data_IF_979708288285
#
_entry.id   IF_979708288285
#
_cell.length_a   1.000
_cell.length_b   1.000
_cell.length_c   1.000
_cell.angle_alpha   90.00
_cell.angle_beta   90.00
_cell.angle_gamma   90.00
#
_symmetry.space_group_name_H-M   'P 1'
#
loop_
_entity.id
_entity.type
_entity.pdbx_description
1 polymer ?
#
# COMPACT_ATOMS: atom_id res chain seq x y z
N UNK A 1 36.42 34.03 5.69
CA UNK A 1 34.74 34.09 5.99
C UNK A 1 33.58 33.96 4.78
N UNK A 2 34.02 35.37 3.83
CA UNK A 2 32.87 35.68 2.87
C UNK A 2 32.93 34.41 2.25
N UNK A 3 34.24 33.87 1.25
CA UNK A 3 34.51 32.80 0.62
C UNK A 3 33.41 31.61 0.67
N UNK A 4 33.46 31.47 2.33
CA UNK A 4 33.20 29.91 2.67
C UNK A 4 31.57 29.88 2.51
N UNK A 5 30.53 31.26 2.73
CA UNK A 5 29.22 31.34 2.35
C UNK A 5 29.21 31.19 1.50
N UNK A 6 29.98 31.68 0.33
CA UNK A 6 29.50 31.54 -1.02
C UNK A 6 29.53 30.40 -1.39
N UNK A 7 30.96 29.57 -1.31
CA UNK A 7 30.54 28.02 -1.48
C UNK A 7 29.72 27.12 -0.83
N UNK A 8 29.29 27.31 0.29
CA UNK A 8 27.96 26.51 0.75
C UNK A 8 26.69 26.82 -0.14
N UNK A 9 26.57 28.06 -0.41
CA UNK A 9 25.28 28.47 -1.24
C UNK A 9 25.61 27.95 -2.57
N UNK A 10 26.65 28.07 -3.15
CA UNK A 10 26.68 27.40 -4.55
C UNK A 10 26.72 25.71 -4.72
N UNK A 11 26.67 25.11 -3.47
CA UNK A 11 26.67 23.53 -3.40
C UNK A 11 25.67 23.01 -3.04
N UNK A 12 24.57 24.27 -2.66
CA UNK A 12 23.21 23.98 -2.34
C UNK A 12 22.26 24.18 -3.45
N UNK A 13 22.71 25.18 -4.31
CA UNK A 13 22.15 25.45 -5.36
C UNK A 13 22.23 24.52 -6.85
N UNK A 14 23.56 23.99 -6.49
CA UNK A 14 23.60 22.71 -7.63
C UNK A 14 23.02 21.24 -7.05
N UNK A 15 22.92 21.10 -6.24
CA UNK A 15 22.10 19.88 -5.59
C UNK A 15 20.91 19.28 -6.60
N UNK A 16 21.28 18.13 -7.06
CA UNK A 16 20.48 17.39 -7.38
C UNK A 16 18.96 17.34 -6.63
N UNK A 17 17.58 17.87 -7.32
CA UNK A 17 16.45 17.94 -6.63
C UNK A 17 16.30 16.50 -6.71
N UNK A 18 15.32 15.78 -5.08
CA UNK A 18 14.86 14.79 -5.48
C UNK A 18 13.54 14.83 -6.87
N UNK A 19 13.64 13.74 -7.20
CA UNK A 19 12.38 14.04 -8.58
C UNK A 19 11.26 13.82 -7.66
N UNK A 20 10.72 14.55 -7.54
CA UNK A 20 9.36 14.42 -7.08
C UNK A 20 8.19 13.66 -7.63
N UNK A 21 8.39 12.72 -9.03
CA UNK A 21 7.47 12.11 -9.92
C UNK A 21 7.61 10.84 -9.23
N UNK A 22 6.51 10.45 -8.49
CA UNK A 22 6.20 8.87 -8.68
C UNK A 22 5.95 8.22 -9.75
N UNK A 23 7.05 7.27 -10.38
CA UNK A 23 7.13 6.61 -11.47
C UNK A 23 6.62 5.24 -11.56
N UNK A 24 4.76 5.85 -11.85
CA UNK A 24 4.01 4.72 -11.74
C UNK A 24 4.39 3.50 -12.73
N UNK A 25 3.83 2.26 -12.60
CA UNK A 25 4.44 1.10 -13.54
C UNK A 25 3.39 1.85 -14.99
N UNK A 26 3.79 2.13 -15.98
CA UNK A 26 3.42 2.75 -17.25
C UNK A 26 2.95 1.20 -17.78
N UNK A 27 1.51 0.38 -17.41
CA UNK A 27 0.90 -0.69 -18.14
C UNK A 27 0.20 -1.21 -17.44
N UNK A 28 -1.32 -1.82 -17.86
CA UNK A 28 -2.27 -2.48 -17.31
C UNK A 28 -1.16 -3.94 -16.61
N UNK A 29 -1.17 -4.01 -15.72
CA UNK A 29 -0.16 -5.93 -15.64
C UNK A 29 -1.17 -6.64 -15.69
N UNK A 30 -0.63 -8.11 -15.87
CA UNK A 30 -1.34 -8.68 -16.40
C UNK A 30 -2.99 -8.72 -14.97
N UNK A 31 -3.99 -9.30 -16.22
CA UNK A 31 -5.06 -10.17 -15.78
C UNK A 31 -5.03 -10.62 -14.45
N UNK A 32 -5.34 -10.91 -13.56
CA UNK A 32 -5.13 -11.47 -12.00
C UNK A 32 -6.59 -11.94 -12.51
N UNK A 33 -7.34 -13.17 -12.11
CA UNK A 33 -8.91 -13.57 -11.78
C UNK A 33 -9.03 -13.55 -10.56
N UNK A 34 -10.00 -13.21 -10.18
CA UNK A 34 -10.57 -13.51 -8.67
C UNK A 34 -10.86 -15.04 -8.14
N UNK A 35 -10.57 -16.15 -7.88
CA UNK A 35 -11.02 -17.27 -7.74
C UNK A 35 -12.46 -17.33 -7.07
N UNK A 36 -12.40 -16.50 -5.86
CA UNK A 36 -13.22 -16.60 -4.35
C UNK A 36 -13.53 -15.52 -3.96
N UNK A 37 -14.36 -15.20 -3.95
CA UNK A 37 -14.92 -13.61 -3.24
C UNK A 37 -16.04 -13.34 -2.24
N UNK A 38 -16.37 -13.52 -0.99
CA UNK A 38 -16.84 -14.37 -0.25
C UNK A 38 -16.66 -12.91 0.72
N UNK A 39 -17.75 -11.97 1.17
CA UNK A 39 -17.79 -10.83 2.15
C UNK A 39 -19.26 -11.16 2.66
N UNK A 40 -18.68 -10.80 4.05
CA UNK A 40 -20.08 -10.40 4.87
C UNK A 40 -19.79 -8.75 5.42
N UNK A 41 -20.61 -8.27 4.87
CA UNK A 41 -20.30 -6.73 5.28
C UNK A 41 -20.80 -6.04 6.91
N UNK A 42 -20.32 -5.43 7.41
CA UNK A 42 -20.69 -5.53 8.65
C UNK A 42 -21.84 -5.56 9.31
N UNK A 43 -22.34 -6.28 10.09
CA UNK A 43 -23.89 -5.89 10.59
C UNK A 43 -23.81 -5.24 11.68
N UNK A 44 -25.08 -4.39 12.25
CA UNK A 44 -25.50 -3.78 13.51
C UNK A 44 -24.59 -3.80 14.65
N UNK A 45 -24.00 -4.87 14.45
CA UNK A 45 -22.65 -4.93 16.01
C UNK A 45 -21.35 -4.78 15.41
N UNK A 46 -21.17 -4.50 14.07
CA UNK A 46 -20.00 -4.57 13.44
C UNK A 46 -19.29 -5.40 13.03
N UNK A 47 -19.81 -6.71 13.25
CA UNK A 47 -19.27 -8.09 12.77
C UNK A 47 -19.44 -7.98 11.44
N UNK A 48 -17.90 -8.90 10.46
CA UNK A 48 -17.50 -8.58 9.57
C UNK A 48 -16.70 -9.83 9.21
N UNK A 49 -16.59 -10.45 7.37
CA UNK A 49 -15.56 -11.38 7.44
C UNK A 49 -15.25 -11.41 5.43
N UNK A 50 -14.36 -11.67 5.40
CA UNK A 50 -13.37 -11.26 3.92
C UNK A 50 -12.77 -12.34 4.09
N UNK A 51 -13.29 -13.56 2.93
CA UNK A 51 -12.42 -14.70 2.37
C UNK A 51 -11.96 -14.62 0.35
N UNK A 52 -10.65 -13.88 0.39
CA UNK A 52 -10.32 -13.66 -1.28
C UNK A 52 -9.40 -14.65 -1.20
N UNK A 53 -9.71 -14.96 -2.51
CA UNK A 53 -8.54 -15.91 -3.58
C UNK A 53 -8.23 -15.45 -4.70
N UNK A 54 -6.75 -15.27 -5.48
CA UNK A 54 -6.70 -14.99 -6.32
C UNK A 54 -6.21 -15.87 -7.38
N UNK A 55 -5.95 -15.81 -8.86
CA UNK A 55 -5.34 -16.60 -9.66
C UNK A 55 -3.59 -16.63 -9.30
N UNK A 56 -3.17 -15.90 -9.16
CA UNK A 56 -1.38 -15.52 -8.81
C UNK A 56 -1.33 -15.81 -7.21
N UNK A 57 -2.32 -16.41 -6.59
CA UNK A 57 -2.08 -17.15 -5.33
C UNK A 57 -1.94 -16.71 -4.04
N UNK A 58 -2.67 -15.21 -4.31
CA UNK A 58 -2.95 -14.39 -3.35
C UNK A 58 -3.86 -15.02 -2.23
N UNK A 59 -3.94 -15.47 -1.16
CA UNK A 59 -5.34 -16.09 -0.09
C UNK A 59 -5.42 -14.81 1.13
N UNK A 60 -6.73 -14.23 1.39
CA UNK A 60 -6.73 -13.79 2.93
C UNK A 60 -7.66 -14.25 3.34
N UNK A 61 -7.73 -14.13 4.48
CA UNK A 61 -8.77 -14.59 5.20
C UNK A 61 -8.88 -14.32 6.64
N UNK A 62 -10.03 -13.37 6.68
CA UNK A 62 -10.20 -12.23 8.09
C UNK A 62 -11.48 -12.30 8.35
N UNK A 63 -11.57 -12.38 9.65
CA UNK A 63 -12.83 -11.69 10.48
C UNK A 63 -12.72 -10.78 11.48
N UNK A 64 -13.81 -10.00 11.85
CA UNK A 64 -13.45 -8.75 12.63
C UNK A 64 -14.38 -8.29 13.29
N UNK A 65 -14.89 -7.58 14.26
CA UNK A 65 -15.83 -6.91 15.56
C UNK A 65 -15.22 -6.73 16.36
N UNK A 66 -16.54 -5.98 17.11
CA UNK A 66 -16.18 -5.78 18.70
C UNK A 66 -15.26 -6.30 19.37
N UNK A 67 -14.13 -5.57 19.94
CA UNK A 67 -13.32 -6.18 20.80
C UNK A 67 -11.97 -6.44 20.27
N UNK A 68 -11.94 -6.72 19.15
CA UNK A 68 -10.82 -6.83 18.58
C UNK A 68 -9.95 -8.44 18.20
N UNK A 69 -10.67 -9.42 18.83
CA UNK A 69 -9.80 -10.37 19.01
C UNK A 69 -9.74 -11.45 18.42
N UNK A 70 -10.46 -10.47 16.98
CA UNK A 70 -10.50 -11.66 15.64
C UNK A 70 -9.09 -11.68 15.11
N UNK A 71 -8.38 -12.34 14.47
CA UNK A 71 -7.14 -12.30 13.50
C UNK A 71 -7.62 -12.96 12.09
N UNK A 72 -6.68 -12.40 10.90
CA UNK A 72 -6.55 -13.22 10.02
C UNK A 72 -5.09 -13.33 9.52
N UNK A 73 -5.24 -14.33 8.49
CA UNK A 73 -3.85 -14.97 7.35
C UNK A 73 -4.04 -14.02 5.94
N UNK A 74 -2.96 -13.96 5.63
CA UNK A 74 -2.39 -13.37 4.55
C UNK A 74 -1.68 -14.49 3.68
N UNK A 75 -1.30 -15.35 2.70
CA UNK A 75 -0.60 -15.36 2.09
C UNK A 75 -0.24 -15.32 0.55
#
# INVERSE_FOLDING_TARGET
MKNLVLFTLLAVAVADKPSAHYGAPSGSGPLIAILRDDRVAPDAAGSYSFNVETEDGISRQESGGPGGTQQGSVR
#
